data_IF_304849786405
#
_entry.id   IF_304849786405
#
_cell.length_a   1.000
_cell.length_b   1.000
_cell.length_c   1.000
_cell.angle_alpha   90.00
_cell.angle_beta   90.00
_cell.angle_gamma   90.00
#
_symmetry.space_group_name_H-M   'P 1'
#
loop_
_entity.id
_entity.type
_entity.pdbx_description
1 polymer ?
#
# COMPACT_ATOMS: atom_id res chain seq x y z
N UNK A 1 -2.45 18.82 4.14
CA UNK A 1 -2.45 20.13 2.97
C UNK A 1 -2.15 19.57 2.09
N UNK A 2 -3.03 20.16 0.81
CA UNK A 2 -3.12 20.23 -0.51
C UNK A 2 -1.50 20.25 -1.14
N UNK A 3 -0.61 19.24 -1.50
CA UNK A 3 0.09 18.36 -1.99
C UNK A 3 1.52 18.01 -1.18
N UNK A 4 1.10 18.09 -0.24
CA UNK A 4 1.75 17.46 1.28
C UNK A 4 1.10 16.03 1.43
N UNK A 5 0.23 16.08 2.17
CA UNK A 5 -0.62 15.14 2.39
C UNK A 5 -1.15 14.43 1.44
N UNK A 6 -1.74 15.24 0.54
CA UNK A 6 -2.84 15.01 -0.80
C UNK A 6 -2.96 15.80 -2.01
N UNK A 7 -2.64 15.50 -2.92
CA UNK A 7 -3.73 16.28 -3.86
C UNK A 7 -4.92 16.44 -4.19
N UNK A 8 -5.52 17.40 -3.24
CA UNK A 8 -7.42 17.49 -3.30
C UNK A 8 -7.36 17.95 -5.05
N UNK A 9 -8.55 17.20 -5.69
CA UNK A 9 -8.89 17.36 -6.81
C UNK A 9 -10.39 17.19 -6.65
N UNK A 10 -11.26 17.63 -8.27
CA UNK A 10 -12.39 17.39 -8.51
C UNK A 10 -12.64 16.34 -8.96
N UNK A 11 -14.16 15.20 -8.37
CA UNK A 11 -14.30 13.87 -8.77
C UNK A 11 -14.54 13.85 -10.40
N UNK A 12 -14.60 14.93 -11.45
CA UNK A 12 -14.32 14.84 -13.07
C UNK A 12 -13.15 15.07 -13.29
N UNK A 13 -12.15 15.78 -12.96
CA UNK A 13 -10.66 15.29 -12.69
C UNK A 13 -10.00 14.14 -12.29
N UNK A 14 -10.36 13.60 -11.24
CA UNK A 14 -10.35 12.32 -11.42
C UNK A 14 -10.08 11.12 -11.72
N UNK A 15 -11.56 11.51 -13.27
CA UNK A 15 -12.41 10.41 -13.74
C UNK A 15 -11.26 10.23 -15.09
N UNK A 16 -11.18 11.89 -15.28
CA UNK A 16 -9.90 12.18 -16.54
C UNK A 16 -8.90 11.62 -16.05
N UNK A 17 -8.20 11.35 -14.81
CA UNK A 17 -6.67 10.81 -14.57
C UNK A 17 -7.08 8.92 -14.74
N UNK A 18 -8.15 8.99 -14.24
CA UNK A 18 -8.27 7.28 -14.42
C UNK A 18 -8.55 6.85 -16.06
N UNK A 19 -9.26 7.54 -17.29
CA UNK A 19 -9.70 7.47 -18.08
C UNK A 19 -7.93 7.40 -19.44
N UNK A 20 -7.16 8.59 -19.02
CA UNK A 20 -5.82 8.71 -19.35
C UNK A 20 -4.72 7.97 -19.16
N UNK A 21 -5.47 6.47 -17.77
CA UNK A 21 -4.17 5.93 -17.31
C UNK A 21 -3.25 6.39 -16.20
N UNK A 22 -3.22 7.81 -15.90
CA UNK A 22 -2.19 9.02 -15.51
C UNK A 22 -2.12 8.16 -14.02
N UNK A 23 -2.94 7.28 -12.93
CA UNK A 23 -2.94 6.47 -11.76
C UNK A 23 -2.32 5.32 -11.82
N UNK A 24 -1.20 4.63 -11.05
CA UNK A 24 -0.82 3.77 -11.04
C UNK A 24 -1.84 2.82 -10.24
N UNK A 25 -2.66 2.93 -8.87
CA UNK A 25 -3.44 2.32 -8.49
C UNK A 25 -4.92 3.71 -8.16
N UNK A 26 -5.96 2.65 -8.03
CA UNK A 26 -7.29 4.00 -7.51
C UNK A 26 -8.01 3.11 -6.39
N UNK A 27 -8.80 3.66 -5.72
CA UNK A 27 -9.55 2.61 -5.21
C UNK A 27 -10.78 4.09 -4.77
N UNK A 28 -12.18 3.11 -4.43
CA UNK A 28 -13.54 3.96 -3.92
C UNK A 28 -13.89 3.49 -2.42
N UNK A 29 -13.42 5.11 -1.76
CA UNK A 29 -13.03 4.89 -0.07
C UNK A 29 -14.40 5.17 0.52
N UNK A 30 -14.94 4.42 1.36
CA UNK A 30 -15.79 4.41 1.97
C UNK A 30 -17.42 3.95 1.60
N UNK A 31 -17.24 3.31 0.61
CA UNK A 31 -18.35 2.61 -0.56
C UNK A 31 -18.73 3.63 -1.17
N UNK A 32 -17.95 4.52 -2.08
CA UNK A 32 -17.90 5.53 -2.91
C UNK A 32 -18.15 6.72 -2.72
N UNK A 33 -17.68 7.08 -1.45
CA UNK A 33 -17.92 8.51 -0.71
C UNK A 33 -17.17 9.45 -1.69
N UNK A 34 -15.91 8.69 -1.74
CA UNK A 34 -14.90 9.75 -2.21
C UNK A 34 -14.14 8.48 -3.30
N UNK A 35 -12.72 8.85 -4.23
CA UNK A 35 -11.82 8.15 -4.61
C UNK A 35 -10.21 8.74 -4.31
N UNK A 36 -9.31 7.93 -3.75
CA UNK A 36 -8.22 8.02 -3.81
C UNK A 36 -7.23 7.37 -4.46
N UNK A 37 -6.23 7.55 -4.76
CA UNK A 37 -5.30 7.18 -6.36
C UNK A 37 -4.01 7.76 -6.16
N UNK A 38 -3.03 6.59 -6.62
CA UNK A 38 -1.19 7.00 -6.75
C UNK A 38 -0.77 7.54 -7.97
N UNK A 39 -0.54 8.83 -8.17
CA UNK A 39 -0.28 9.34 -9.65
C UNK A 39 0.75 9.12 -10.35
N UNK A 40 0.94 8.39 -11.27
CA UNK A 40 1.80 8.20 -11.92
C UNK A 40 2.98 9.19 -12.52
N UNK A 41 2.73 10.37 -12.62
CA UNK A 41 3.68 11.54 -12.97
C UNK A 41 4.67 11.78 -12.02
N UNK A 42 3.96 12.32 -10.86
CA UNK A 42 5.53 12.57 -9.67
C UNK A 42 5.94 11.21 -9.28
N UNK A 43 5.87 10.10 -9.73
CA UNK A 43 6.65 9.03 -9.30
C UNK A 43 7.20 8.74 -10.68
N UNK A 44 6.83 8.44 -11.81
CA UNK A 44 8.35 8.44 -12.45
C UNK A 44 9.20 9.96 -12.92
N UNK A 45 8.92 11.26 -12.53
CA UNK A 45 9.41 12.21 -12.39
C UNK A 45 10.36 11.56 -11.05
N UNK A 46 10.48 11.24 -9.77
CA UNK A 46 10.84 11.40 -8.65
C UNK A 46 12.20 9.76 -9.31
N UNK A 47 11.15 9.02 -9.72
CA UNK A 47 12.77 8.30 -10.10
C UNK A 47 13.45 8.96 -11.10
N UNK A 48 13.10 8.76 -11.73
CA UNK A 48 14.20 9.64 -13.30
C UNK A 48 14.99 10.61 -12.66
N UNK A 49 14.78 11.03 -11.61
CA UNK A 49 15.73 12.74 -10.71
C UNK A 49 16.90 11.65 -10.07
N UNK A 50 16.55 10.67 -10.17
CA UNK A 50 17.40 9.16 -9.08
C UNK A 50 16.76 9.25 -7.29
N UNK A 51 15.77 9.77 -7.08
CA UNK A 51 14.75 9.66 -5.97
C UNK A 51 14.52 8.72 -5.72
N UNK A 52 15.19 7.61 -4.58
CA UNK A 52 13.98 6.49 -4.04
C UNK A 52 12.59 6.89 -3.97
N UNK A 53 11.12 6.42 -4.12
CA UNK A 53 10.44 6.30 -4.13
C UNK A 53 9.49 4.95 -3.16
N UNK A 54 8.94 5.47 -2.55
CA UNK A 54 8.05 4.42 -1.28
C UNK A 54 6.87 4.40 -1.76
N UNK A 55 6.00 3.71 -2.09
CA UNK A 55 4.55 3.71 -2.35
C UNK A 55 4.11 3.02 -1.10
N UNK A 56 3.09 3.31 -0.08
CA UNK A 56 2.31 2.36 0.60
C UNK A 56 0.56 2.19 -0.13
N UNK A 57 0.22 0.96 0.04
CA UNK A 57 -0.94 0.20 -1.09
C UNK A 57 -1.41 -0.44 -0.17
N UNK A 58 -2.40 -1.07 -0.18
CA UNK A 58 -3.22 -2.14 0.32
C UNK A 58 -2.85 -3.29 -0.83
N UNK A 59 -3.31 -4.44 -0.91
CA UNK A 59 -3.00 -5.60 -1.83
C UNK A 59 -3.17 -5.15 -3.28
N UNK A 60 -4.82 -5.12 -3.19
CA UNK A 60 -4.93 -4.13 -4.35
C UNK A 60 -4.30 -3.10 -5.32
N UNK A 61 -3.80 -2.15 -4.80
CA UNK A 61 -3.61 -1.30 -4.95
C UNK A 61 -1.94 -1.86 -5.18
N UNK A 62 -1.28 -2.39 -4.82
CA UNK A 62 0.33 -3.23 -4.75
C UNK A 62 0.45 -4.01 -6.50
N UNK A 63 -1.30 -4.70 -6.40
CA UNK A 63 -1.33 -5.43 -7.57
C UNK A 63 -1.18 -4.62 -9.22
N UNK A 64 -2.48 -3.35 -8.89
CA UNK A 64 -2.54 -2.46 -9.80
C UNK A 64 -0.98 -1.62 -10.05
N UNK A 65 0.30 -1.09 -8.94
CA UNK A 65 0.72 -0.71 -9.23
C UNK A 65 2.15 -1.38 -10.39
N UNK A 66 1.83 -3.02 -9.84
CA UNK A 66 3.19 -3.62 -10.43
C UNK A 66 2.54 -4.10 -11.79
N UNK A 67 1.01 -3.92 -12.59
CA UNK A 67 0.72 -3.65 -13.47
C UNK A 67 1.37 -2.77 -14.14
N UNK A 68 0.23 -1.45 -13.81
CA UNK A 68 1.05 -0.20 -14.46
C UNK A 68 2.15 0.26 -14.64
N UNK A 69 3.39 -0.48 -13.58
CA UNK A 69 4.55 -0.13 -13.16
C UNK A 69 6.01 -1.22 -13.12
N UNK A 70 6.02 -2.22 -14.26
CA UNK A 70 6.54 -3.83 -13.63
C UNK A 70 7.81 -3.77 -13.41
N UNK A 71 8.47 -2.46 -13.52
CA UNK A 71 9.73 -2.40 -12.86
C UNK A 71 9.80 -1.94 -11.10
N UNK A 72 8.35 -1.50 -10.33
CA UNK A 72 8.31 -1.47 -9.52
C UNK A 72 8.67 -2.74 -8.63
N UNK A 73 10.03 -2.53 -7.58
CA UNK A 73 9.98 -3.55 -6.76
C UNK A 73 8.95 -3.54 -5.17
N UNK A 74 7.48 -4.74 -5.43
CA UNK A 74 6.62 -5.17 -4.30
C UNK A 74 7.25 -5.80 -3.05
N UNK A 75 7.13 -5.06 -2.06
CA UNK A 75 7.70 -5.82 -0.98
C UNK A 75 6.17 -5.97 0.16
N UNK A 76 6.38 -7.36 0.48
CA UNK A 76 5.41 -7.35 1.55
C UNK A 76 5.76 -7.41 3.20
N UNK A 77 5.15 -6.76 3.80
CA UNK A 77 5.55 -6.74 5.41
C UNK A 77 4.72 -7.30 5.80
N UNK A 78 5.64 -8.70 6.40
CA UNK A 78 4.69 -9.90 7.09
C UNK A 78 4.68 -9.72 8.58
N UNK A 79 3.44 -10.11 9.26
CA UNK A 79 4.02 -10.02 10.59
C UNK A 79 4.98 -11.51 11.25
N UNK A 80 5.69 -11.37 12.68
CA UNK A 80 6.53 -12.78 12.99
C UNK A 80 5.45 -13.81 12.73
N UNK A 81 4.20 -13.86 13.23
CA UNK A 81 3.55 -14.75 13.11
C UNK A 81 1.86 -14.43 13.16
N UNK A 82 1.06 -15.24 13.44
CA UNK A 82 -0.54 -15.02 13.38
C UNK A 82 -0.44 -14.44 14.67
N UNK A 83 -0.27 -15.02 15.69
CA UNK A 83 -1.11 -14.59 16.68
C UNK A 83 -0.31 -13.43 16.94
N UNK A 84 0.61 -13.24 16.78
CA UNK A 84 1.28 -11.29 16.63
C UNK A 84 0.45 -10.08 16.44
N UNK A 85 -0.51 -10.49 15.37
CA UNK A 85 -1.30 -10.38 14.00
C UNK A 85 -2.92 -9.74 14.97
N UNK A 86 -2.89 -10.91 15.69
CA UNK A 86 -4.35 -11.15 16.23
C UNK A 86 -4.39 -10.14 17.25
N UNK A 87 -3.36 -10.52 18.34
CA UNK A 87 -3.11 -9.63 19.27
C UNK A 87 -3.41 -8.15 18.63
N UNK A 88 -2.81 -7.89 18.10
CA UNK A 88 -2.40 -6.69 17.41
C UNK A 88 -3.68 -6.06 16.72
N UNK A 89 -4.87 -6.59 16.11
CA UNK A 89 -6.02 -6.43 14.99
C UNK A 89 -7.13 -6.35 16.75
N UNK A 90 -6.92 -7.27 17.61
CA UNK A 90 -7.97 -7.16 18.69
C UNK A 90 -7.79 -6.09 19.56
N UNK A 91 -6.23 -5.79 20.00
CA UNK A 91 -5.80 -5.03 21.10
C UNK A 91 -6.00 -3.50 20.94
N UNK A 92 -6.61 -3.11 19.53
CA UNK A 92 -7.20 -1.44 19.31
C UNK A 92 -8.50 -1.44 20.13
N UNK A 93 -9.10 -2.08 20.66
CA UNK A 93 -10.40 -2.00 21.93
C UNK A 93 -11.18 -1.24 21.70
N UNK A 94 -11.30 -0.77 20.04
CA UNK A 94 -12.20 0.24 19.93
C UNK A 94 -13.63 -0.71 19.37
N UNK A 95 -13.27 -1.64 18.76
CA UNK A 95 -13.96 -2.26 17.76
C UNK A 95 -14.85 -3.53 18.00
N UNK A 96 -16.04 -3.77 17.65
CA UNK A 96 -17.14 -4.57 17.70
C UNK A 96 -16.31 -6.39 17.28
N UNK A 97 -17.29 -7.13 18.15
CA UNK A 97 -16.17 -8.44 17.88
C UNK A 97 -16.64 -9.01 16.03
N UNK A 98 -17.49 -8.54 15.33
CA UNK A 98 -17.92 -8.77 14.11
C UNK A 98 -16.96 -7.68 13.39
N UNK A 99 -16.59 -6.27 13.50
CA UNK A 99 -15.33 -5.85 12.79
C UNK A 99 -13.96 -6.17 13.01
N UNK A 100 -13.68 -7.00 14.09
CA UNK A 100 -12.28 -7.53 14.51
C UNK A 100 -12.27 -8.97 13.47
N UNK A 101 -13.93 -9.61 13.38
CA UNK A 101 -13.70 -11.16 12.73
C UNK A 101 -13.49 -10.62 11.24
N UNK A 102 -14.12 -9.64 10.86
CA UNK A 102 -14.00 -9.36 9.10
C UNK A 102 -12.27 -8.71 9.10
N UNK A 103 -12.03 -8.34 9.73
CA UNK A 103 -10.41 -7.37 9.77
C UNK A 103 -9.29 -8.86 9.69
N UNK A 104 -9.46 -9.98 10.60
CA UNK A 104 -9.19 -11.18 10.79
C UNK A 104 -8.81 -11.82 9.40
N UNK A 105 -9.98 -12.09 8.95
CA UNK A 105 -10.53 -12.47 7.50
C UNK A 105 -9.78 -12.09 6.52
N UNK A 106 -10.10 -10.65 5.97
CA UNK A 106 -9.27 -9.24 5.30
C UNK A 106 -7.32 -9.97 5.53
N UNK A 107 -6.98 -10.37 6.82
CA UNK A 107 -5.77 -10.57 6.81
C UNK A 107 -5.38 -11.66 6.88
N UNK A 108 -6.04 -12.70 6.91
CA UNK A 108 -5.54 -14.51 5.99
C UNK A 108 -5.31 -14.23 4.82
N UNK A 109 -6.70 -13.45 4.04
CA UNK A 109 -6.19 -13.59 2.72
C UNK A 109 -5.14 -12.55 2.34
N UNK A 110 -4.96 -11.58 2.75
CA UNK A 110 -3.25 -11.14 2.55
C UNK A 110 -2.78 -11.26 2.83
N UNK A 111 -2.30 -12.21 4.05
CA UNK A 111 -1.02 -13.79 4.01
C UNK A 111 -0.90 -14.32 2.78
N UNK A 112 -2.30 -15.09 2.37
CA UNK A 112 -2.26 -16.13 1.23
C UNK A 112 -1.85 -15.36 0.07
N UNK A 113 -1.49 -14.29 -0.12
CA UNK A 113 -1.36 -13.90 -1.20
C UNK A 113 0.39 -13.11 -1.25
N UNK A 114 0.92 -13.16 0.43
CA UNK A 114 2.09 -12.70 0.16
C UNK A 114 3.37 -13.27 -0.54
N UNK A 115 3.31 -14.21 -1.60
CA UNK A 115 4.48 -14.88 -2.57
C UNK A 115 4.23 -14.14 -3.84
N UNK A 116 3.08 -12.83 -4.17
CA UNK A 116 2.75 -12.70 -5.34
C UNK A 116 3.80 -11.48 -4.96
N UNK A 117 4.67 -11.12 -4.23
CA UNK A 117 5.69 -10.05 -3.95
C UNK A 117 6.95 -10.33 -4.12
N UNK A 118 7.24 -9.69 -4.81
CA UNK A 118 8.93 -9.92 -5.10
C UNK A 118 9.80 -9.76 -3.55
N UNK A 119 9.70 -9.77 -2.36
CA UNK A 119 10.26 -9.66 -1.67
C UNK A 119 9.41 -9.34 -0.08
N UNK A 120 9.81 -10.15 0.92
CA UNK A 120 8.82 -10.06 1.97
C UNK A 120 9.61 -9.88 3.22
N UNK A 121 9.40 -9.19 3.75
CA UNK A 121 9.97 -8.69 5.07
C UNK A 121 9.22 -8.88 6.03
N UNK A 122 9.90 -9.18 7.35
CA UNK A 122 9.02 -9.89 8.16
C UNK A 122 9.13 -8.94 9.66
N UNK A 123 8.33 -8.57 10.21
CA UNK A 123 8.56 -7.40 11.17
C UNK A 123 8.05 -7.77 12.28
N UNK A 124 9.33 -8.49 12.78
CA UNK A 124 9.00 -9.22 14.30
C UNK A 124 9.78 -7.95 15.52
N UNK A 125 11.29 -6.95 14.88
CA UNK A 125 11.39 -5.70 15.00
C UNK A 125 11.27 -4.80 14.68
N UNK A 126 10.95 -3.24 14.59
CA UNK A 126 10.76 -2.47 14.02
C UNK A 126 11.84 -1.67 13.55
N UNK A 127 13.18 -1.52 14.29
CA UNK A 127 14.34 -1.48 13.76
C UNK A 127 14.70 -2.12 12.16
N UNK A 128 14.76 -3.65 12.80
CA UNK A 128 14.89 -4.68 11.45
C UNK A 128 14.25 -4.42 10.34
N UNK A 129 13.27 -4.11 11.20
CA UNK A 129 12.37 -4.62 9.59
C UNK A 129 12.53 -2.93 8.52
N UNK A 130 12.49 -1.85 9.39
CA UNK A 130 13.13 -0.46 8.58
C UNK A 130 14.58 -0.72 8.23
N UNK A 131 15.48 -1.31 8.84
CA UNK A 131 16.19 -1.17 8.07
C UNK A 131 16.69 -2.17 6.63
N UNK A 132 16.13 -3.43 6.52
CA UNK A 132 15.67 -3.56 5.65
C UNK A 132 14.99 -3.59 4.71
N UNK A 133 14.07 -2.61 4.65
CA UNK A 133 13.29 -1.81 3.84
C UNK A 133 14.00 0.04 3.48
N UNK A 134 15.04 0.19 3.87
CA UNK A 134 15.64 0.85 3.76
C UNK A 134 16.80 0.50 2.95
N UNK A 135 17.44 -0.38 3.21
CA UNK A 135 18.51 -1.44 2.09
C UNK A 135 18.04 -1.73 0.63
N UNK A 136 16.20 -2.07 0.73
CA UNK A 136 15.68 -2.55 -0.44
C UNK A 136 15.30 -0.74 -1.51
N UNK A 137 15.63 0.10 -0.97
CA UNK A 137 15.15 1.29 -1.37
C UNK A 137 16.57 2.29 -2.11
N UNK A 138 17.47 2.03 -1.61
CA UNK A 138 18.90 2.74 -1.91
C UNK A 138 19.89 1.80 -2.48
N UNK A 139 20.05 0.15 -2.25
CA UNK A 139 21.02 -0.35 -2.79
C UNK A 139 20.95 -0.64 -4.31
N UNK A 140 21.90 -0.65 -5.26
CA UNK A 140 21.77 -0.13 -6.37
C UNK A 140 21.35 -1.99 -7.36
#
# INVERSE_FOLDING_TARGET
MDGVDYSFISPERFAELIDSGELLEWAEIHGGLHRSGTPAEPIRRAVKDGRPVLIEVDLAGARAVKAAMPEAMTVFVAPPDWQTLEERLVGRGTETPEVIARRLDTARAELAAQSEFDRIVVNSDLETACAELVSLLVDP
#
